data_IF_534944100377
#
_entry.id   IF_534944100377
#
_cell.length_a   1.000
_cell.length_b   1.000
_cell.length_c   1.000
_cell.angle_alpha   90.00
_cell.angle_beta   90.00
_cell.angle_gamma   90.00
#
_symmetry.space_group_name_H-M   'P 1'
#
loop_
_entity.id
_entity.type
_entity.pdbx_description
1 polymer ?
#
# COMPACT_ATOMS: atom_id res chain seq x y z
N UNK A 1 14.93 -3.10 33.44
CA UNK A 1 14.92 -1.97 33.18
C UNK A 1 13.66 -1.48 32.12
N UNK A 2 12.93 0.00 32.42
CA UNK A 2 11.93 0.43 31.93
C UNK A 2 12.31 1.30 30.78
N UNK A 3 11.69 0.41 29.51
CA UNK A 3 12.36 0.98 28.17
C UNK A 3 11.63 2.57 27.94
N UNK A 4 12.20 3.74 27.62
CA UNK A 4 12.06 5.23 27.00
C UNK A 4 10.39 4.79 26.16
N UNK A 5 9.76 5.88 26.16
CA UNK A 5 8.59 5.66 25.35
C UNK A 5 8.83 6.39 24.33
N UNK A 6 10.07 6.99 24.22
CA UNK A 6 11.01 8.13 23.13
C UNK A 6 11.55 7.04 21.91
N UNK A 7 11.29 6.64 20.97
CA UNK A 7 11.68 5.82 20.04
C UNK A 7 13.21 6.58 20.00
N UNK A 8 14.35 5.82 19.30
CA UNK A 8 15.48 6.43 19.07
C UNK A 8 15.07 7.36 17.66
N UNK A 9 16.07 7.73 17.50
CA UNK A 9 16.28 8.74 16.19
C UNK A 9 16.55 7.80 14.86
N UNK A 10 17.61 7.36 15.05
CA UNK A 10 18.05 6.23 13.70
C UNK A 10 16.82 5.08 13.88
N UNK A 11 15.98 4.52 14.83
CA UNK A 11 14.78 3.83 14.22
C UNK A 11 13.43 4.31 14.06
N UNK A 12 13.35 5.74 14.16
CA UNK A 12 12.36 6.53 13.38
C UNK A 12 12.55 6.20 11.83
N UNK A 13 14.40 6.64 11.11
CA UNK A 13 14.44 7.04 10.02
C UNK A 13 14.47 5.82 9.62
N UNK A 14 14.77 4.86 10.12
CA UNK A 14 14.91 3.86 9.66
C UNK A 14 13.18 2.99 9.01
N UNK A 15 12.37 3.50 10.11
CA UNK A 15 10.90 3.16 9.76
C UNK A 15 10.38 4.29 8.51
N UNK A 16 10.80 5.35 8.84
CA UNK A 16 10.07 6.76 7.58
C UNK A 16 11.13 6.02 6.29
N UNK A 17 12.24 5.59 5.98
CA UNK A 17 12.86 5.08 5.11
C UNK A 17 11.69 3.62 4.63
N UNK A 18 11.18 3.04 5.28
CA UNK A 18 10.33 1.68 5.04
C UNK A 18 8.98 2.38 4.75
N UNK A 19 8.50 3.51 4.93
CA UNK A 19 7.41 4.10 4.68
C UNK A 19 7.30 4.19 3.21
N UNK A 20 8.41 4.57 2.61
CA UNK A 20 8.54 5.23 1.13
C UNK A 20 8.14 4.23 -0.01
N UNK A 21 7.36 4.42 -1.24
CA UNK A 21 6.74 3.73 -2.24
C UNK A 21 8.36 2.90 -3.04
N UNK A 22 8.62 1.36 -3.10
CA UNK A 22 9.84 1.02 -3.32
C UNK A 22 11.21 0.98 -2.50
N UNK A 23 10.83 1.37 -1.22
CA UNK A 23 12.11 0.99 -0.07
C UNK A 23 12.11 -0.30 0.48
N UNK A 24 10.78 -1.14 0.00
CA UNK A 24 10.61 -2.56 0.42
C UNK A 24 11.67 -3.34 0.45
N UNK A 25 12.38 -4.43 0.64
CA UNK A 25 12.36 -5.61 0.30
C UNK A 25 11.19 -6.21 -0.52
N UNK A 26 11.81 -6.48 -1.59
CA UNK A 26 10.38 -7.47 -2.48
C UNK A 26 9.92 -8.92 -1.59
N UNK A 27 8.69 -8.75 -1.01
CA UNK A 27 8.38 -10.13 -0.63
C UNK A 27 7.25 -10.72 -1.48
N UNK A 28 7.44 -12.00 -2.05
CA UNK A 28 6.40 -13.01 -2.52
C UNK A 28 5.32 -13.42 -2.10
N UNK A 29 5.44 -13.07 -0.68
CA UNK A 29 4.15 -13.74 -0.06
C UNK A 29 3.43 -12.83 0.32
N UNK A 30 3.88 -11.50 0.11
CA UNK A 30 3.41 -9.99 1.02
C UNK A 30 3.00 -9.45 -0.33
N UNK A 31 1.94 -9.14 -0.78
CA UNK A 31 1.63 -8.22 -2.01
C UNK A 31 1.47 -6.72 -1.43
N UNK A 32 1.44 -6.40 -0.52
CA UNK A 32 1.70 -5.17 -0.10
C UNK A 32 2.97 -4.31 -0.13
N UNK A 33 4.27 -5.52 -0.50
CA UNK A 33 6.10 -5.16 -0.63
C UNK A 33 5.97 -4.90 -1.99
N UNK A 34 5.32 -5.48 -3.08
CA UNK A 34 5.56 -5.63 -4.29
C UNK A 34 5.29 -3.99 -4.93
N UNK A 35 6.47 -3.60 -5.95
CA UNK A 35 5.55 -2.40 -6.70
C UNK A 35 4.79 -2.27 -7.26
N UNK A 36 4.22 -0.83 -6.94
CA UNK A 36 2.60 -0.66 -7.22
C UNK A 36 2.44 -1.08 -9.27
N UNK A 37 3.39 -0.68 -10.15
CA UNK A 37 3.77 -1.20 -11.21
C UNK A 37 3.38 -2.54 -11.27
N UNK A 38 3.80 -3.55 -10.50
CA UNK A 38 3.64 -4.98 -10.91
C UNK A 38 2.30 -5.25 -10.25
N UNK A 39 1.78 -4.80 -8.60
CA UNK A 39 0.46 -4.99 -8.62
C UNK A 39 -0.68 -4.63 -9.52
N UNK A 40 -0.64 -3.26 -9.94
CA UNK A 40 -1.78 -3.06 -11.52
C UNK A 40 -1.21 -3.87 -12.34
N UNK A 41 -0.27 -4.57 -12.84
CA UNK A 41 0.24 -5.61 -13.90
C UNK A 41 -0.62 -7.22 -13.69
N UNK A 42 -0.19 -7.45 -12.06
CA UNK A 42 -1.10 -8.35 -11.68
C UNK A 42 -2.74 -8.49 -12.04
N UNK A 43 -3.42 -7.63 -11.52
CA UNK A 43 -4.75 -7.09 -11.29
C UNK A 43 -4.73 -6.96 -13.18
N UNK A 44 -4.39 -6.59 -13.72
CA UNK A 44 -4.78 -6.59 -15.27
C UNK A 44 -4.70 -8.22 -15.81
N UNK A 45 -3.77 -8.80 -15.56
CA UNK A 45 -3.67 -10.32 -16.00
C UNK A 45 -4.78 -11.12 -15.16
N UNK A 46 -4.62 -10.86 -13.81
CA UNK A 46 -5.98 -11.61 -13.03
C UNK A 46 -7.96 -11.24 -13.80
N UNK A 47 -7.93 -9.74 -14.11
CA UNK A 47 -9.34 -9.56 -14.54
C UNK A 47 -9.15 -10.21 -16.11
N UNK A 48 -7.88 -10.04 -16.50
CA UNK A 48 -7.79 -10.95 -17.86
C UNK A 48 -8.60 -12.21 -18.34
N UNK A 49 -7.70 -13.30 -16.80
CA UNK A 49 -7.70 -15.05 -17.00
C UNK A 49 -9.45 -15.22 -16.08
N UNK A 50 -9.78 -13.82 -15.45
CA UNK A 50 -11.17 -14.12 -15.26
C UNK A 50 -12.64 -13.97 -16.33
N UNK A 51 -12.28 -12.89 -17.18
CA UNK A 51 -12.69 -12.53 -18.58
C UNK A 51 -12.68 -13.49 -19.07
N UNK A 52 -11.30 -14.31 -19.35
CA UNK A 52 -11.29 -15.10 -20.25
C UNK A 52 -12.04 -16.78 -19.56
N UNK A 53 -12.14 -17.24 -18.46
CA UNK A 53 -12.60 -18.25 -18.29
C UNK A 53 -14.14 -18.19 -18.29
N UNK A 54 -14.73 -16.76 -17.89
CA UNK A 54 -15.97 -16.56 -18.17
C UNK A 54 -16.98 -16.43 -19.56
N UNK A 55 -15.87 -15.93 -20.13
CA UNK A 55 -16.20 -16.08 -21.78
C UNK A 55 -16.41 -17.54 -22.69
N UNK A 56 -15.17 -18.43 -22.15
CA UNK A 56 -15.29 -19.89 -22.41
C UNK A 56 -16.08 -20.71 -21.61
N UNK A 57 -16.91 -20.43 -20.90
CA UNK A 57 -17.80 -21.32 -20.04
C UNK A 57 -19.53 -20.55 -20.77
N UNK A 58 -19.36 -19.31 -20.80
CA UNK A 58 -20.92 -18.79 -21.67
C UNK A 58 -20.45 -19.56 -23.47
N UNK A 59 -19.42 -19.75 -23.85
CA UNK A 59 -19.28 -19.83 -25.04
C UNK A 59 -19.52 -21.83 -25.24
N UNK A 60 -20.07 -22.47 -24.27
CA UNK A 60 -19.19 -23.93 -23.63
C UNK A 60 -18.06 -23.99 -24.21
N UNK A 61 -17.33 -24.01 -24.70
CA UNK A 61 -15.46 -24.17 -24.91
C UNK A 61 -14.75 -24.60 -23.90
N UNK A 62 -13.85 -25.91 -24.06
CA UNK A 62 -13.32 -26.03 -22.90
C UNK A 62 -12.17 -25.00 -22.26
N UNK A 63 -11.70 -24.70 -21.43
CA UNK A 63 -10.96 -23.72 -20.95
C UNK A 63 -9.55 -23.09 -21.77
N UNK A 64 -8.70 -24.41 -22.33
CA UNK A 64 -7.30 -24.35 -23.10
C UNK A 64 -8.18 -24.13 -24.46
N UNK A 65 -9.54 -23.94 -25.09
CA UNK A 65 -9.52 -23.22 -26.32
C UNK A 65 -8.63 -22.84 -27.39
N UNK A 66 -8.41 -21.50 -27.32
CA UNK A 66 -7.22 -20.45 -27.92
C UNK A 66 -6.39 -20.25 -27.26
N UNK A 67 -5.58 -21.32 -26.74
CA UNK A 67 -4.65 -21.01 -25.74
C UNK A 67 -3.54 -19.66 -26.61
N UNK A 68 -2.61 -19.69 -27.41
CA UNK A 68 -1.73 -19.41 -27.45
C UNK A 68 -2.05 -17.41 -28.31
N UNK A 69 -3.53 -17.92 -29.01
CA UNK A 69 -3.43 -15.84 -28.96
C UNK A 69 -3.92 -15.74 -27.75
N UNK A 70 -4.20 -16.04 -26.66
CA UNK A 70 -5.13 -15.36 -25.37
C UNK A 70 -3.71 -15.24 -24.61
N UNK A 71 -2.59 -16.22 -24.41
CA UNK A 71 -1.70 -15.90 -24.10
C UNK A 71 -0.73 -14.45 -24.08
N UNK A 72 -0.95 -14.52 -25.74
CA UNK A 72 -0.28 -13.25 -26.18
C UNK A 72 -1.27 -12.22 -25.72
N UNK A 73 -2.60 -11.68 -26.04
CA UNK A 73 -3.22 -11.27 -24.89
C UNK A 73 -3.23 -10.80 -23.60
N UNK A 74 -3.03 -12.21 -22.65
CA UNK A 74 -2.58 -11.93 -21.29
C UNK A 74 -1.28 -10.82 -20.96
N UNK A 75 -0.57 -11.53 -21.91
CA UNK A 75 1.38 -10.66 -22.13
C UNK A 75 1.10 -9.47 -22.71
N UNK A 76 0.23 -8.97 -23.39
CA UNK A 76 -0.11 -7.42 -23.82
C UNK A 76 -0.57 -6.89 -22.89
N UNK A 77 -1.73 -7.48 -22.01
CA UNK A 77 -2.64 -6.67 -20.68
C UNK A 77 -1.60 -6.34 -19.75
N UNK A 78 -0.92 -7.42 -19.32
CA UNK A 78 0.26 -7.22 -18.53
C UNK A 78 0.76 -5.99 -18.96
N UNK A 79 1.19 -5.77 -20.10
CA UNK A 79 2.77 -4.56 -20.47
C UNK A 79 1.81 -3.79 -20.19
N UNK A 80 0.61 -3.65 -20.31
CA UNK A 80 -0.29 -2.51 -20.79
C UNK A 80 -0.34 -1.81 -18.87
N UNK A 81 -0.89 -2.68 -18.31
CA UNK A 81 -1.33 -2.80 -16.94
C UNK A 81 0.32 -2.08 -16.10
N UNK A 82 1.68 -2.62 -16.70
CA UNK A 82 2.66 -2.29 -16.29
C UNK A 82 3.25 -0.95 -16.75
N UNK A 83 2.56 -0.27 -18.21
CA UNK A 83 2.75 0.99 -18.25
C UNK A 83 1.47 1.83 -17.86
N UNK A 84 0.42 1.66 -17.20
CA UNK A 84 -0.33 2.75 -16.57
C UNK A 84 0.41 2.37 -14.98
N UNK A 85 0.95 1.43 -14.42
CA UNK A 85 1.18 1.26 -13.50
C UNK A 85 2.87 1.88 -13.32
N UNK A 86 3.23 2.13 -13.80
CA UNK A 86 4.92 3.05 -13.81
C UNK A 86 4.13 4.66 -14.28
N UNK A 87 3.29 5.00 -14.85
CA UNK A 87 2.96 6.33 -14.35
C UNK A 87 1.90 7.05 -13.53
N UNK A 88 1.37 6.09 -12.66
CA UNK A 88 0.88 5.90 -11.36
C UNK A 88 1.59 6.47 -10.71
N UNK A 89 2.83 5.53 -10.50
CA UNK A 89 4.04 5.49 -9.70
C UNK A 89 4.52 6.99 -9.79
N UNK A 90 5.25 7.31 -10.96
CA UNK A 90 5.80 8.38 -10.97
C UNK A 90 4.65 9.82 -10.80
N UNK A 91 3.62 9.39 -10.87
CA UNK A 91 2.74 10.82 -10.72
C UNK A 91 2.54 10.63 -9.21
N UNK A 92 2.51 9.62 -8.48
CA UNK A 92 2.90 9.75 -6.83
C UNK A 92 4.12 9.77 -6.05
N UNK A 93 5.09 10.08 -7.02
CA UNK A 93 6.74 10.31 -6.49
C UNK A 93 6.79 11.68 -6.58
N UNK A 94 6.51 12.02 -8.08
CA UNK A 94 5.82 13.84 -7.79
C UNK A 94 5.09 14.32 -7.12
N UNK A 95 3.91 13.88 -6.43
CA UNK A 95 3.08 14.60 -5.61
C UNK A 95 3.94 14.79 -4.39
N UNK A 96 4.38 13.38 -3.81
CA UNK A 96 5.24 13.27 -2.22
C UNK A 96 6.68 14.08 -2.42
N UNK A 97 7.52 14.28 -3.61
CA UNK A 97 8.45 15.07 -3.53
C UNK A 97 7.83 16.83 -3.44
N UNK A 98 6.71 17.17 -3.99
CA UNK A 98 6.58 18.63 -3.61
C UNK A 98 6.22 18.80 -2.69
N UNK A 99 4.82 17.69 -1.89
CA UNK A 99 4.28 18.20 -0.26
C UNK A 99 5.85 18.30 0.31
N UNK A 100 6.74 17.22 0.28
CA UNK A 100 8.21 17.36 1.07
C UNK A 100 8.69 18.91 0.85
N UNK A 101 9.17 19.02 -0.48
CA UNK A 101 9.62 20.24 -0.69
C UNK A 101 8.96 21.66 0.11
N UNK A 102 7.50 21.63 0.33
CA UNK A 102 6.19 22.48 0.58
C UNK A 102 6.98 22.68 2.44
N UNK A 103 6.85 21.24 2.77
CA UNK A 103 7.08 21.11 4.44
C UNK A 103 8.33 21.56 4.79
N UNK A 104 9.48 21.45 3.80
CA UNK A 104 11.14 21.78 3.66
C UNK A 104 11.40 23.50 4.11
N UNK A 105 10.20 23.86 3.42
CA UNK A 105 10.29 25.64 3.29
C UNK A 105 9.28 26.16 4.63
N UNK A 106 8.20 25.59 4.93
CA UNK A 106 7.67 26.10 5.64
C UNK A 106 7.35 25.34 7.49
N UNK A 107 8.32 24.77 7.73
CA UNK A 107 8.53 24.25 9.23
C UNK A 107 7.84 24.95 10.12
N UNK A 108 7.09 26.39 10.09
CA UNK A 108 6.40 27.15 11.08
C UNK A 108 5.29 26.39 10.86
N UNK A 109 4.75 26.05 10.26
CA UNK A 109 3.22 25.56 9.29
C UNK A 109 3.15 24.39 10.27
N UNK A 110 4.17 23.66 10.02
CA UNK A 110 4.70 22.32 10.48
C UNK A 110 5.05 22.06 12.06
N UNK A 111 5.14 22.68 12.75
CA UNK A 111 5.87 22.20 14.05
C UNK A 111 5.28 20.90 14.61
N UNK A 112 4.03 20.04 14.32
CA UNK A 112 3.65 19.12 14.75
C UNK A 112 3.97 17.65 14.23
N UNK A 113 4.29 17.93 12.59
CA UNK A 113 5.06 16.68 12.07
C UNK A 113 6.52 16.65 12.32
N UNK A 114 7.03 17.89 12.32
CA UNK A 114 8.86 18.13 12.82
C UNK A 114 9.09 17.67 13.95
N UNK A 115 8.23 18.04 15.05
CA UNK A 115 8.26 17.21 16.36
C UNK A 115 7.97 15.41 16.68
N UNK A 116 8.36 15.20 16.61
CA UNK A 116 8.77 13.73 16.81
C UNK A 116 8.15 13.45 17.95
N UNK A 117 8.61 13.97 18.77
CA UNK A 117 9.31 13.75 20.15
C UNK A 117 7.63 14.07 20.75
N UNK A 118 6.03 14.12 20.08
CA UNK A 118 5.07 13.62 20.99
C UNK A 118 4.61 14.09 22.43
N UNK A 119 3.80 14.35 23.22
CA UNK A 119 3.97 14.07 24.53
C UNK A 119 3.74 12.21 25.07
N UNK A 120 4.42 11.99 26.25
CA UNK A 120 4.58 10.56 26.49
C UNK A 120 3.40 10.36 27.18
N UNK A 121 3.03 8.95 26.93
CA UNK A 121 1.24 8.34 27.41
C UNK A 121 1.75 8.61 29.04
N UNK A 122 2.70 8.80 29.93
CA UNK A 122 2.89 8.89 31.06
C UNK A 122 2.39 10.80 31.62
N UNK A 123 2.88 11.72 30.60
CA UNK A 123 2.17 12.56 30.46
C UNK A 123 0.52 13.04 29.95
N UNK A 124 0.13 12.13 29.39
CA UNK A 124 -1.66 12.30 28.75
C UNK A 124 -2.29 11.61 29.40
N UNK A 125 -3.20 11.84 30.37
CA UNK A 125 -4.60 11.98 31.18
C UNK A 125 -5.48 11.22 29.68
N UNK A 126 -5.96 9.70 29.40
CA UNK A 126 -6.71 9.57 28.71
C UNK A 126 -7.70 8.59 29.47
N UNK A 127 -8.92 9.32 29.04
CA UNK A 127 -9.90 8.43 30.15
C UNK A 127 -10.29 6.97 30.08
N UNK A 128 -10.04 5.97 31.23
CA UNK A 128 -9.96 4.93 31.14
C UNK A 128 -11.70 4.65 30.87
N UNK A 129 -12.13 3.97 30.07
CA UNK A 129 -13.51 3.49 29.65
C UNK A 129 -13.51 1.88 29.79
N UNK A 130 -14.40 1.69 31.26
CA UNK A 130 -13.86 0.05 31.36
C UNK A 130 -14.80 -0.69 29.92
N UNK A 131 -14.42 -1.45 29.82
CA UNK A 131 -15.66 -2.37 29.14
C UNK A 131 -16.91 -3.31 30.06
N UNK A 132 -18.48 -2.78 30.65
CA UNK A 132 -19.42 -3.19 31.22
C UNK A 132 -20.30 -4.06 30.81
N UNK A 133 -20.34 -4.71 31.70
CA UNK A 133 -21.41 -6.41 31.06
C UNK A 133 -22.68 -6.18 30.76
N UNK A 134 -22.94 -4.71 31.14
CA UNK A 134 -24.39 -3.94 31.32
C UNK A 134 -24.81 -3.98 29.98
N UNK A 135 -24.23 -4.28 28.54
CA UNK A 135 -24.58 -4.25 27.24
C UNK A 135 -24.96 -5.51 27.20
N UNK A 136 -25.61 -5.91 27.23
CA UNK A 136 -25.93 -7.61 26.67
C UNK A 136 -26.40 -6.84 25.17
N UNK A 137 -25.88 -7.67 23.75
CA UNK A 137 -25.94 -7.64 22.72
C UNK A 137 -27.40 -8.10 22.91
N UNK A 138 -28.68 -7.58 22.84
CA UNK A 138 -29.64 -8.03 22.36
C UNK A 138 -29.62 -8.03 20.99
N UNK A 139 -30.29 -9.89 20.63
CA UNK A 139 -29.96 -9.98 19.30
C UNK A 139 -30.85 -9.57 18.20
#
# INVERSE_FOLDING_TARGET
MLRSSTLDQEELQRREAYLRDNSRPLQLTDPTTWPRRWGVSFFAIGTGLLSWKYYTDWSRKPFFYSLFPRLVLLAFLGGVGYAVGSLREYHYKTRDAVVEHYISLHPEDFEHLTNLDGRKFSEVLIPWIPRRAHHRKFD
#
